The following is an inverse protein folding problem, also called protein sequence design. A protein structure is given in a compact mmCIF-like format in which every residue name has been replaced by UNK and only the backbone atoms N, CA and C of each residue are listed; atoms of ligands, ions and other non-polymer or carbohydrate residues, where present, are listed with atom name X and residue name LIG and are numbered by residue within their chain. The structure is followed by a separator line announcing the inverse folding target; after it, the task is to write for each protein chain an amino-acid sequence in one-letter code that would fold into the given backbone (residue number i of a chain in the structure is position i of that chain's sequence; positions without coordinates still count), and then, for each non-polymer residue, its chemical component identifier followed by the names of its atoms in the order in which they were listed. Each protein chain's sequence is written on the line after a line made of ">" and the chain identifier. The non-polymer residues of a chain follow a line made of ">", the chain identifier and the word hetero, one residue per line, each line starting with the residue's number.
data_IF_213873590262
#
_entry.id   IF_213873590262
#
_cell.length_a   1.000
_cell.length_b   1.000
_cell.length_c   1.000
_cell.angle_alpha   90.00
_cell.angle_beta   90.00
_cell.angle_gamma   90.00
#
_symmetry.space_group_name_H-M   'P 1'
#
loop_
_entity.id
_entity.type
_entity.pdbx_description
1 polymer ?
#
# COMPACT_ATOMS: atom_id res chain seq x y z
N UNK A 1 -7.26 -71.63 -14.90
CA UNK A 1 -7.55 -70.10 -13.82
C UNK A 1 -6.75 -69.79 -13.63
N UNK A 2 -5.21 -69.58 -13.45
CA UNK A 2 -3.92 -68.89 -12.80
C UNK A 2 -3.75 -67.65 -13.82
N UNK A 3 -3.56 -68.35 -15.32
CA UNK A 3 -3.21 -67.35 -16.42
C UNK A 3 -3.87 -66.40 -16.55
N UNK A 4 -5.06 -65.68 -16.27
CA UNK A 4 -5.82 -64.99 -16.64
C UNK A 4 -5.16 -63.97 -14.89
N UNK A 5 -5.13 -64.68 -14.34
CA UNK A 5 -5.03 -63.55 -13.32
C UNK A 5 -3.37 -63.03 -13.24
N UNK A 6 -2.45 -63.54 -14.00
CA UNK A 6 -1.13 -62.73 -14.28
C UNK A 6 -0.89 -61.74 -15.15
N UNK A 7 -1.98 -62.37 -16.45
CA UNK A 7 -1.95 -60.94 -17.43
C UNK A 7 -2.89 -59.92 -17.08
N UNK A 8 -3.60 -59.86 -16.24
CA UNK A 8 -4.75 -58.48 -15.80
C UNK A 8 -3.71 -57.92 -15.05
N UNK A 9 -2.81 -58.34 -14.11
CA UNK A 9 -1.83 -57.97 -13.29
C UNK A 9 -0.77 -57.28 -13.99
N UNK A 10 -0.39 -57.76 -15.10
CA UNK A 10 0.66 -57.34 -15.76
C UNK A 10 0.22 -55.88 -16.21
N UNK A 11 -1.20 -56.23 -17.30
CA UNK A 11 -1.90 -54.89 -18.03
C UNK A 11 -2.18 -53.88 -16.87
N UNK A 12 -2.52 -53.94 -15.88
CA UNK A 12 -2.77 -53.11 -14.87
C UNK A 12 -1.33 -52.33 -14.06
N UNK A 13 -0.03 -53.20 -14.02
CA UNK A 13 1.22 -52.14 -14.13
C UNK A 13 1.65 -51.43 -15.58
N UNK A 14 0.97 -52.10 -16.51
CA UNK A 14 1.20 -51.41 -17.58
C UNK A 14 0.43 -50.04 -17.80
N UNK A 15 -0.78 -50.00 -17.32
CA UNK A 15 -1.75 -48.84 -17.32
C UNK A 15 -1.11 -47.75 -16.25
N UNK A 16 -0.74 -48.44 -15.03
CA UNK A 16 -0.43 -47.64 -14.01
C UNK A 16 1.04 -46.93 -14.38
N UNK A 17 1.87 -47.43 -15.09
CA UNK A 17 3.25 -46.35 -15.83
C UNK A 17 2.99 -45.30 -16.25
N UNK A 18 1.67 -45.64 -17.22
CA UNK A 18 1.20 -44.51 -18.01
C UNK A 18 0.70 -43.61 -17.68
N UNK A 19 0.53 -43.56 -15.93
CA UNK A 19 0.23 -41.78 -15.46
C UNK A 19 1.11 -40.78 -15.96
N UNK A 20 0.37 -39.98 -16.03
CA UNK A 20 0.53 -39.08 -16.88
C UNK A 20 1.42 -38.23 -16.05
N UNK A 21 2.56 -37.45 -17.11
CA UNK A 21 3.67 -36.92 -16.71
C UNK A 21 3.11 -35.52 -16.94
N UNK A 22 2.77 -34.81 -15.76
CA UNK A 22 2.61 -33.35 -15.81
C UNK A 22 4.18 -32.71 -16.18
N UNK A 23 4.34 -32.35 -17.13
CA UNK A 23 4.83 -31.20 -17.82
C UNK A 23 4.53 -30.25 -17.28
N UNK A 24 5.32 -29.66 -16.07
CA UNK A 24 5.27 -28.38 -15.66
C UNK A 24 6.26 -27.50 -17.03
N UNK A 25 5.67 -26.87 -17.46
CA UNK A 25 6.12 -25.92 -18.60
C UNK A 25 6.41 -24.68 -17.94
N UNK A 26 7.77 -24.31 -18.69
CA UNK A 26 7.74 -22.93 -17.82
C UNK A 26 7.17 -21.68 -18.09
N UNK A 27 6.67 -21.13 -16.79
CA UNK A 27 5.87 -19.79 -16.34
C UNK A 27 6.30 -18.90 -17.35
N UNK A 28 5.91 -17.71 -18.14
CA UNK A 28 6.39 -16.90 -19.09
C UNK A 28 6.04 -15.81 -17.91
N UNK A 29 7.62 -15.28 -16.78
CA UNK A 29 7.16 -14.03 -16.08
C UNK A 29 6.12 -13.33 -16.45
N UNK A 30 6.44 -12.50 -17.73
CA UNK A 30 5.75 -11.67 -17.93
C UNK A 30 4.45 -11.90 -17.96
N UNK A 31 3.48 -12.86 -18.42
CA UNK A 31 2.40 -13.61 -18.54
C UNK A 31 1.96 -13.41 -16.50
N UNK A 32 2.69 -13.85 -15.82
CA UNK A 32 2.65 -13.87 -14.37
C UNK A 32 2.07 -12.61 -13.81
N UNK A 33 2.79 -11.78 -14.48
CA UNK A 33 3.19 -10.13 -14.16
C UNK A 33 1.17 -9.85 -13.58
N UNK A 34 0.19 -10.17 -13.75
CA UNK A 34 -0.43 -9.58 -13.49
C UNK A 34 -1.07 -10.60 -12.37
N UNK A 35 -0.51 -11.66 -11.75
CA UNK A 35 -1.06 -12.24 -10.85
C UNK A 35 -0.31 -12.28 -9.67
N UNK A 36 0.76 -11.12 -10.06
CA UNK A 36 1.33 -10.48 -8.74
C UNK A 36 0.59 -9.79 -8.06
N UNK A 37 0.26 -9.66 -7.05
CA UNK A 37 -0.74 -8.69 -6.24
C UNK A 37 -0.01 -7.34 -5.98
N UNK A 38 -0.29 -6.04 -6.80
CA UNK A 38 0.27 -5.16 -6.75
C UNK A 38 -0.18 -4.09 -5.25
N UNK A 39 1.05 -4.71 -4.42
CA UNK A 39 0.34 -4.05 -3.20
C UNK A 39 1.15 -2.75 -3.27
N UNK A 40 0.51 -1.96 -3.94
CA UNK A 40 0.67 -0.34 -4.06
C UNK A 40 -0.65 0.30 -3.19
N UNK A 41 -0.54 1.50 -2.66
CA UNK A 41 -1.63 2.62 -2.42
C UNK A 41 -1.80 3.23 -3.57
N UNK A 42 -3.49 3.57 -3.26
CA UNK A 42 -4.06 3.93 -4.05
C UNK A 42 -3.76 5.44 -4.10
N UNK A 43 -3.73 6.02 -5.68
CA UNK A 43 -2.47 7.29 -6.27
C UNK A 43 -3.86 8.47 -5.90
N UNK A 44 -4.83 8.50 -5.52
CA UNK A 44 -5.75 9.73 -5.38
C UNK A 44 -5.64 10.42 -4.03
N UNK A 45 -4.68 10.36 -3.25
CA UNK A 45 -4.30 11.11 -1.95
C UNK A 45 -2.72 11.48 -2.13
N UNK A 46 -2.37 12.34 -1.68
CA UNK A 46 -0.98 12.64 -1.97
C UNK A 46 -0.39 13.07 -0.53
N UNK A 47 0.32 13.04 0.13
CA UNK A 47 0.96 13.16 1.43
C UNK A 47 1.85 14.51 1.04
N UNK A 48 1.35 15.62 1.59
CA UNK A 48 2.12 16.46 1.84
C UNK A 48 3.24 17.19 2.73
N UNK A 49 2.91 16.32 4.42
CA UNK A 49 3.77 16.40 5.73
C UNK A 49 3.47 15.33 6.14
N UNK A 50 4.14 15.24 7.45
CA UNK A 50 4.19 14.45 8.45
C UNK A 50 4.83 14.98 9.79
N UNK A 51 3.66 14.99 10.99
CA UNK A 51 4.36 15.13 11.73
C UNK A 51 4.40 14.47 12.93
N UNK A 52 5.22 13.83 13.53
CA UNK A 52 5.77 12.70 13.88
C UNK A 52 6.19 12.63 15.97
N UNK A 53 5.09 12.21 16.92
CA UNK A 53 5.50 12.30 17.89
C UNK A 53 5.53 11.34 18.43
N UNK A 54 7.05 10.53 19.22
CA UNK A 54 7.35 9.16 19.63
C UNK A 54 7.46 9.45 21.32
N UNK A 55 7.20 8.34 22.00
CA UNK A 55 7.19 8.54 23.34
C UNK A 55 7.57 6.79 23.54
N UNK A 56 9.02 6.62 23.41
CA UNK A 56 9.87 5.26 23.73
C UNK A 56 9.78 5.01 25.16
N UNK A 57 9.30 3.96 25.52
CA UNK A 57 9.34 2.83 26.54
C UNK A 57 10.58 2.05 26.44
N UNK A 58 11.74 2.38 26.83
CA UNK A 58 13.25 1.66 26.25
C UNK A 58 13.10 0.02 26.95
N UNK A 59 12.82 0.32 28.37
CA UNK A 59 13.13 -0.52 29.34
C UNK A 59 11.48 -1.35 28.87
N UNK A 60 10.63 -1.23 28.36
CA UNK A 60 9.33 -2.26 27.90
C UNK A 60 9.49 -2.75 26.62
N UNK A 61 9.93 -1.66 25.63
CA UNK A 61 10.43 -2.47 24.23
C UNK A 61 9.22 -2.05 23.54
N UNK A 62 8.46 -1.15 24.02
CA UNK A 62 7.43 -0.63 23.22
C UNK A 62 7.46 0.91 22.64
N UNK A 63 6.29 1.65 22.17
CA UNK A 63 6.04 2.73 22.32
C UNK A 63 5.15 3.60 22.18
N UNK A 64 4.21 4.50 22.51
CA UNK A 64 3.36 5.41 21.97
C UNK A 64 3.52 6.37 21.30
N UNK A 65 2.82 6.98 20.39
CA UNK A 65 2.83 8.14 19.57
C UNK A 65 1.68 8.59 19.18
N UNK A 66 1.68 9.67 18.07
CA UNK A 66 0.93 10.58 17.50
C UNK A 66 1.62 10.80 16.47
N UNK A 67 0.69 10.63 14.85
CA UNK A 67 0.99 11.00 13.79
C UNK A 67 -0.28 12.15 13.04
N UNK A 68 0.28 13.41 12.65
CA UNK A 68 -0.25 13.98 11.90
C UNK A 68 0.45 14.15 10.64
N UNK A 69 -1.19 13.80 9.76
CA UNK A 69 -0.12 13.44 8.47
C UNK A 69 -1.45 14.52 7.34
N UNK A 70 -0.54 15.49 6.79
CA UNK A 70 -1.10 16.51 5.93
C UNK A 70 -1.15 15.62 4.27
N UNK A 71 -2.52 15.99 4.09
CA UNK A 71 -2.08 15.37 2.50
C UNK A 71 -3.20 16.26 1.70
N UNK A 72 -2.82 15.91 0.37
CA UNK A 72 -3.88 16.91 -0.53
C UNK A 72 -4.72 15.54 -1.90
N UNK A 73 -5.78 15.98 -1.78
CA UNK A 73 -6.70 15.11 -2.94
C UNK A 73 -6.04 15.69 -4.08
N UNK A 74 -5.67 14.72 -5.20
CA UNK A 74 -5.41 14.24 -6.44
C UNK A 74 -6.68 14.46 -7.34
N UNK A 75 -7.35 13.16 -7.07
CA UNK A 75 -8.95 13.04 -7.25
C UNK A 75 -9.87 12.95 -6.39
N UNK A 76 -10.90 13.03 -6.82
CA UNK A 76 -11.89 12.63 -5.73
C UNK A 76 -12.36 11.34 -5.20
N UNK A 77 -12.32 10.97 -3.86
CA UNK A 77 -12.37 9.73 -3.25
C UNK A 77 -12.69 10.29 -2.00
N UNK A 78 -13.34 9.33 -0.54
CA UNK A 78 -14.06 9.37 0.47
C UNK A 78 -13.32 8.40 1.26
N UNK A 79 -11.88 7.59 0.91
CA UNK A 79 -11.03 6.89 1.74
C UNK A 79 -9.34 7.39 1.56
N UNK A 80 -8.68 7.19 2.69
CA UNK A 80 -7.39 7.45 2.62
C UNK A 80 -6.80 5.81 2.80
N UNK A 81 -6.24 5.13 2.53
CA UNK A 81 -5.39 4.06 2.37
C UNK A 81 -3.76 4.39 2.73
N UNK A 82 -3.48 3.84 3.88
CA UNK A 82 -2.14 3.53 4.31
C UNK A 82 -1.87 2.63 4.97
N UNK A 83 -0.60 2.77 4.77
CA UNK A 83 0.10 1.60 5.67
C UNK A 83 0.29 1.79 7.32
N UNK A 84 -0.17 0.63 7.91
CA UNK A 84 0.09 0.20 9.28
C UNK A 84 0.73 -0.91 9.45
N UNK A 85 1.76 -1.14 10.20
CA UNK A 85 1.99 -2.82 10.53
C UNK A 85 0.97 -3.35 11.12
N UNK A 86 1.02 -4.84 10.87
CA UNK A 86 0.11 -5.53 11.73
C UNK A 86 0.32 -5.46 13.25
N UNK A 87 1.62 -4.81 14.12
CA UNK A 87 1.62 -4.99 15.21
C UNK A 87 1.71 -3.57 16.10
N UNK A 88 0.74 -2.78 15.13
CA UNK A 88 0.79 -1.33 15.29
C UNK A 88 -0.50 -1.18 15.97
N UNK A 89 -0.59 -1.02 17.16
CA UNK A 89 -2.30 -0.13 17.28
C UNK A 89 -2.82 0.67 17.55
N UNK A 90 -4.12 1.29 16.28
CA UNK A 90 -4.67 2.65 16.13
C UNK A 90 -5.73 2.78 17.35
N UNK A 91 -5.56 3.68 18.29
CA UNK A 91 -6.31 4.30 19.33
C UNK A 91 -7.04 5.11 18.99
N UNK A 92 -6.94 6.55 18.42
CA UNK A 92 -7.72 7.19 17.42
C UNK A 92 -7.06 7.49 16.58
N UNK A 93 -8.30 8.06 15.97
CA UNK A 93 -7.95 8.85 14.54
C UNK A 93 -8.89 9.71 14.26
N UNK A 94 -8.53 10.80 14.04
CA UNK A 94 -9.23 12.25 13.19
C UNK A 94 -8.59 12.86 12.27
N UNK A 95 -10.18 13.04 11.32
CA UNK A 95 -9.41 13.90 9.93
C UNK A 95 -10.23 15.37 10.18
N UNK A 96 -9.24 16.57 9.65
CA UNK A 96 -9.82 17.92 9.88
C UNK A 96 -9.46 18.28 8.11
N UNK A 97 -10.50 19.25 7.77
CA UNK A 97 -10.32 19.68 6.24
C UNK A 97 -10.02 21.05 6.73
N UNK A 98 -9.29 21.33 6.18
CA UNK A 98 -8.22 23.17 5.92
C UNK A 98 -8.38 23.47 4.49
N UNK A 99 -9.06 24.85 4.54
CA UNK A 99 -8.94 25.39 3.18
C UNK A 99 -8.20 25.64 2.56
N UNK A 100 -7.58 26.00 1.45
CA UNK A 100 -6.43 26.35 1.23
C UNK A 100 -6.02 27.98 1.68
N UNK A 101 -5.50 28.34 2.09
CA UNK A 101 -5.76 30.02 2.84
C UNK A 101 -4.94 30.65 1.28
N UNK A 102 -5.46 31.37 0.40
CA UNK A 102 -5.21 32.32 -0.26
C UNK A 102 -3.66 32.30 0.12
N UNK A 103 -2.47 32.57 -0.57
CA UNK A 103 -1.43 33.14 -0.29
C UNK A 103 -1.75 34.62 -0.51
N UNK A 104 -1.40 35.32 0.33
CA UNK A 104 -1.93 36.89 0.13
C UNK A 104 -0.07 37.74 0.12
N UNK A 105 -0.41 37.64 -1.12
CA UNK A 105 0.84 38.20 -1.88
C UNK A 105 1.51 39.85 -0.72
N UNK A 106 2.30 39.52 0.17
CA UNK A 106 2.92 40.93 1.27
C UNK A 106 3.20 42.07 0.14
N UNK A 107 2.78 42.95 -0.66
CA UNK A 107 3.65 43.99 -0.53
C UNK A 107 4.26 44.81 0.48
N UNK A 108 4.86 44.53 1.03
CA UNK A 108 6.48 45.04 1.86
C UNK A 108 7.11 45.95 1.23
N UNK A 109 6.77 46.57 0.13
CA UNK A 109 7.62 47.97 -0.31
C UNK A 109 7.06 49.26 0.39
N UNK A 110 7.26 49.56 1.36
CA UNK A 110 7.49 51.24 1.51
C UNK A 110 8.57 51.59 0.50
N UNK A 111 8.56 52.73 0.04
CA UNK A 111 9.35 53.87 0.37
C UNK A 111 8.23 55.48 -0.02
N UNK A 112 8.21 56.30 1.01
CA UNK A 112 8.44 57.91 0.89
C UNK A 112 7.89 58.78 0.00
N UNK A 113 6.74 59.87 0.99
CA UNK A 113 6.28 61.03 0.91
C UNK A 113 6.18 61.65 -0.51
N UNK A 114 4.89 62.26 -0.75
CA UNK A 114 4.41 63.01 -1.57
C UNK A 114 3.41 63.89 -1.01
N UNK A 115 3.49 65.26 -0.36
CA UNK A 115 2.55 66.48 -0.58
C UNK A 115 1.23 66.73 -0.06
N UNK A 116 1.44 66.87 1.38
CA UNK A 116 0.05 68.40 1.87
C UNK A 116 -0.26 69.64 0.66
N UNK A 117 -1.35 69.36 -0.19
CA UNK A 117 -1.41 70.75 -0.87
C UNK A 117 -2.99 70.59 -1.30
N UNK A 118 -4.15 71.04 0.07
CA UNK A 118 -4.99 72.00 -0.45
C UNK A 118 -5.60 72.10 0.76
#
# INVERSE_FOLDING_TARGET
>A
MFLKVRALSLFFIFTFVNASTIRKRSIDLIQAHSLISDNRLPLEVTPNSYNLELLPFIDQGNFEGKVKITVTWVDQTDEITLHADENLEIIETQVTQIAAEDEVENPSSTPLFQESSR
#
